data_IF_405152472955
#
_entry.id   IF_405152472955
#
_cell.length_a   1.000
_cell.length_b   1.000
_cell.length_c   1.000
_cell.angle_alpha   90.00
_cell.angle_beta   90.00
_cell.angle_gamma   90.00
#
_symmetry.space_group_name_H-M   'P 1'
#
loop_
_entity.id
_entity.type
_entity.pdbx_description
1 polymer ?
#
# COMPACT_ATOMS: atom_id res chain seq x y z
N UNK A 1 7.27 9.80 5.97
CA UNK A 1 7.04 9.86 4.58
C UNK A 1 5.27 10.27 4.40
N UNK A 2 4.79 9.43 4.94
CA UNK A 2 3.46 9.41 4.98
C UNK A 2 2.63 10.94 5.80
N UNK A 3 3.00 10.70 7.15
CA UNK A 3 2.95 11.96 8.10
C UNK A 3 3.26 13.15 7.46
N UNK A 4 4.68 13.00 6.64
CA UNK A 4 5.07 14.41 6.28
C UNK A 4 4.56 15.28 4.77
N UNK A 5 3.90 13.84 3.93
CA UNK A 5 3.15 14.29 3.15
C UNK A 5 1.83 14.61 3.34
N UNK A 6 1.05 14.17 4.40
CA UNK A 6 -0.13 14.72 5.56
C UNK A 6 -0.10 16.17 5.97
N UNK A 7 1.02 16.31 6.41
CA UNK A 7 1.80 17.66 6.99
C UNK A 7 1.79 18.80 5.91
N UNK A 8 2.27 18.30 4.99
CA UNK A 8 2.50 19.44 3.24
C UNK A 8 0.94 19.73 2.41
N UNK A 9 0.13 18.48 2.98
CA UNK A 9 -1.07 18.82 2.66
C UNK A 9 -2.27 19.41 3.11
N UNK A 10 -1.89 20.12 4.13
CA UNK A 10 -3.08 20.40 5.60
C UNK A 10 -3.62 21.16 4.92
N UNK A 11 -4.54 21.19 4.89
CA UNK A 11 -5.89 22.52 4.59
C UNK A 11 -6.47 22.47 6.20
N UNK A 12 -7.00 23.82 5.97
CA UNK A 12 -8.00 24.06 6.81
C UNK A 12 -9.45 22.84 6.78
N UNK A 13 -9.42 22.12 8.02
CA UNK A 13 -10.55 21.27 7.74
C UNK A 13 -10.44 19.96 7.49
N UNK A 14 -9.54 19.38 7.12
CA UNK A 14 -8.75 18.20 6.92
C UNK A 14 -8.47 17.01 7.86
N UNK A 15 -8.81 17.47 9.05
CA UNK A 15 -8.34 16.75 10.22
C UNK A 15 -9.27 15.59 10.63
N UNK A 16 -10.80 15.96 9.54
CA UNK A 16 -11.42 14.55 9.49
C UNK A 16 -11.75 13.44 8.48
N UNK A 17 -11.06 14.40 7.35
CA UNK A 17 -10.84 13.62 6.20
C UNK A 17 -9.94 12.24 6.19
N UNK A 18 -10.24 11.30 5.96
CA UNK A 18 -9.86 9.95 5.80
C UNK A 18 -8.44 9.80 4.67
N UNK A 19 -7.40 8.99 5.34
CA UNK A 19 -6.46 9.10 4.35
C UNK A 19 -6.19 7.85 4.46
N UNK A 20 -5.02 7.03 3.88
CA UNK A 20 -4.37 5.80 3.52
C UNK A 20 -3.07 5.97 2.89
N UNK A 21 -2.34 4.98 2.99
CA UNK A 21 -1.36 4.72 2.15
C UNK A 21 -1.35 3.77 1.21
N UNK A 22 -0.80 3.56 0.17
CA UNK A 22 -0.44 2.22 -0.44
C UNK A 22 0.76 1.82 -0.39
N UNK A 23 1.31 0.94 0.20
CA UNK A 23 2.91 0.00 -0.32
C UNK A 23 2.62 -1.15 -1.15
N UNK A 24 4.14 -1.40 -1.31
CA UNK A 24 4.36 -2.48 -2.36
C UNK A 24 4.72 -3.26 -1.26
N UNK A 25 4.92 -4.73 -1.20
CA UNK A 25 5.21 -6.23 0.16
C UNK A 25 5.70 -6.81 -0.81
N UNK A 26 7.47 -7.50 -0.56
CA UNK A 26 7.94 -8.18 -1.51
C UNK A 26 7.69 -9.37 -1.05
N UNK A 27 6.89 -10.31 -1.58
CA UNK A 27 6.58 -11.77 -0.99
C UNK A 27 6.98 -13.05 -1.91
N UNK A 28 8.46 -12.88 -1.74
CA UNK A 28 9.33 -13.95 -2.41
C UNK A 28 9.54 -14.92 -1.32
N UNK A 29 9.86 -14.26 0.06
CA UNK A 29 9.84 -15.09 1.08
C UNK A 29 8.68 -15.55 1.78
N UNK A 30 7.58 -15.09 1.38
CA UNK A 30 6.25 -15.06 2.18
C UNK A 30 5.08 -16.27 1.50
N UNK A 31 5.96 -16.65 0.67
CA UNK A 31 5.12 -18.16 -0.22
C UNK A 31 5.60 -19.19 0.68
N UNK A 32 4.56 -20.29 0.73
CA UNK A 32 5.05 -21.62 1.40
C UNK A 32 5.78 -22.13 0.72
N UNK A 33 5.79 -22.34 -0.87
CA UNK A 33 7.36 -22.32 -1.41
C UNK A 33 8.10 -21.43 -1.78
N UNK A 34 8.81 -21.15 -1.11
CA UNK A 34 9.80 -19.56 -1.53
C UNK A 34 10.53 -19.24 -2.78
N UNK A 35 10.39 -18.16 -3.49
CA UNK A 35 11.01 -18.25 -5.00
C UNK A 35 12.04 -18.20 -4.72
N UNK A 36 13.17 -18.93 -5.79
CA UNK A 36 14.64 -18.90 -5.91
C UNK A 36 14.93 -17.60 -5.61
N UNK A 37 16.46 -17.48 -5.13
CA UNK A 37 16.76 -16.03 -4.44
C UNK A 37 17.01 -15.78 -5.86
N UNK A 38 17.83 -16.50 -7.32
CA UNK A 38 17.69 -15.97 -8.62
C UNK A 38 16.45 -15.44 -9.44
N UNK A 39 15.24 -15.30 -8.81
CA UNK A 39 14.04 -15.08 -9.32
C UNK A 39 14.01 -13.57 -9.97
N UNK A 40 14.44 -13.64 -11.28
CA UNK A 40 14.43 -12.88 -12.01
C UNK A 40 12.86 -11.81 -11.87
N UNK A 41 12.19 -12.09 -11.83
CA UNK A 41 10.82 -11.81 -11.64
C UNK A 41 10.49 -10.65 -11.25
N UNK A 42 9.26 -10.26 -11.20
CA UNK A 42 8.57 -8.96 -10.76
C UNK A 42 7.44 -10.07 -9.54
N UNK A 43 8.10 -9.83 -7.88
CA UNK A 43 7.22 -10.72 -7.25
C UNK A 43 6.96 -9.48 -6.00
N UNK A 44 5.93 -9.00 -6.24
CA UNK A 44 5.18 -7.71 -5.40
C UNK A 44 4.10 -8.29 -5.43
N UNK A 45 3.34 -7.88 -4.43
CA UNK A 45 2.03 -7.77 -3.60
C UNK A 45 1.80 -5.98 -3.58
N UNK A 46 0.78 -5.10 -3.97
CA UNK A 46 0.38 -3.69 -3.44
C UNK A 46 -0.39 -4.04 -2.62
N UNK A 47 -0.64 -3.34 -1.29
CA UNK A 47 -1.80 -3.42 -0.63
C UNK A 47 -1.63 -1.76 0.07
N UNK A 48 -2.69 -2.07 0.66
CA UNK A 48 -3.01 -0.16 1.38
C UNK A 48 -3.52 -0.34 2.80
N UNK A 49 -3.17 0.50 3.87
CA UNK A 49 -3.28 0.57 4.71
C UNK A 49 -4.73 0.57 5.07
N UNK A 50 -5.50 0.14 6.33
CA UNK A 50 -6.78 0.87 6.78
C UNK A 50 -6.86 2.24 6.64
N UNK A 51 -7.47 2.62 6.30
CA UNK A 51 -8.25 4.35 6.61
C UNK A 51 -7.76 5.09 8.17
N UNK A 52 -7.27 5.70 8.31
CA UNK A 52 -7.29 6.85 9.46
C UNK A 52 -7.40 8.10 9.23
N UNK A 53 -8.13 8.71 10.15
CA UNK A 53 -8.17 10.30 9.98
C UNK A 53 -6.80 10.75 9.86
N UNK A 54 -6.78 12.40 9.04
CA UNK A 54 -5.71 13.07 8.90
C UNK A 54 -5.41 13.60 10.40
N UNK A 55 -5.96 14.13 10.66
CA UNK A 55 -6.00 14.67 11.90
C UNK A 55 -4.77 13.55 13.22
N UNK A 56 -5.52 12.53 12.94
CA UNK A 56 -4.77 10.81 13.78
C UNK A 56 -3.00 11.05 13.31
N UNK A 57 -3.32 10.96 12.23
CA UNK A 57 -1.35 11.08 11.61
C UNK A 57 -0.33 12.09 12.17
N UNK A 58 -1.11 13.26 12.24
CA UNK A 58 -0.28 14.80 12.74
C UNK A 58 -0.47 14.79 14.13
N UNK A 59 -1.30 14.46 15.04
CA UNK A 59 -1.49 14.42 16.21
C UNK A 59 -0.62 13.31 17.30
N UNK A 60 -0.89 11.98 17.03
CA UNK A 60 -0.02 10.62 17.17
C UNK A 60 0.85 10.68 17.68
N UNK A 61 1.60 9.83 18.06
CA UNK A 61 2.92 9.62 18.11
C UNK A 61 3.47 8.98 16.68
N UNK A 62 4.98 9.08 15.76
CA UNK A 62 5.05 8.59 14.72
C UNK A 62 4.86 6.72 15.09
N UNK A 63 4.67 6.22 15.73
CA UNK A 63 4.11 4.54 16.18
C UNK A 63 3.25 4.68 15.99
N UNK A 64 1.96 5.33 15.81
CA UNK A 64 0.73 5.00 15.43
C UNK A 64 0.76 4.80 14.02
N UNK A 65 1.47 5.64 13.38
CA UNK A 65 1.77 5.49 11.76
C UNK A 65 2.98 4.23 11.13
N UNK A 66 3.09 4.15 12.09
CA UNK A 66 4.09 2.80 11.76
C UNK A 66 3.61 1.27 11.84
N UNK A 67 2.75 1.19 13.03
CA UNK A 67 1.37 0.14 13.36
C UNK A 67 0.57 0.24 12.05
N UNK A 68 0.21 0.92 12.14
CA UNK A 68 -0.22 0.93 10.43
C UNK A 68 0.02 0.56 9.48
N UNK A 69 1.21 0.62 9.39
CA UNK A 69 2.32 -0.12 7.76
C UNK A 69 2.22 -1.50 8.61
N UNK A 70 2.72 -1.61 9.72
CA UNK A 70 2.61 -3.21 9.80
C UNK A 70 1.49 -3.85 9.68
N UNK A 71 0.41 -3.30 10.35
CA UNK A 71 -0.79 -4.44 10.30
C UNK A 71 -1.17 -4.38 9.09
N UNK A 72 -1.02 -3.32 7.98
CA UNK A 72 -1.31 -3.84 6.54
C UNK A 72 -0.42 -4.97 6.19
N UNK A 73 1.29 -4.67 5.99
CA UNK A 73 2.25 -5.78 6.24
C UNK A 73 1.78 -7.11 6.25
N UNK A 74 1.34 -7.60 7.51
CA UNK A 74 0.96 -8.30 8.29
C UNK A 74 0.16 -8.97 7.41
N UNK A 75 -1.20 -8.58 6.85
CA UNK A 75 -2.49 -8.89 5.86
C UNK A 75 -1.70 -9.63 4.72
N UNK A 76 -0.45 -9.56 4.46
CA UNK A 76 -0.01 -10.47 3.06
C UNK A 76 0.62 -11.71 3.28
N UNK A 77 0.21 -12.95 3.32
CA UNK A 77 -0.11 -14.23 4.07
C UNK A 77 0.63 -15.15 2.27
N UNK A 78 0.72 -15.95 2.33
CA UNK A 78 0.59 -17.02 1.69
C UNK A 78 -0.51 -16.93 1.18
N UNK A 79 -1.40 -17.77 1.49
CA UNK A 79 -2.70 -17.23 0.95
C UNK A 79 -3.13 -16.20 0.66
N UNK A 80 -3.24 -15.34 1.07
CA UNK A 80 -3.30 -13.88 0.33
C UNK A 80 -2.77 -13.38 -0.77
N UNK A 81 -1.37 -13.42 -0.88
CA UNK A 81 -1.08 -13.54 -1.68
C UNK A 81 -1.32 -14.23 -3.43
N UNK A 82 -1.52 -15.94 -3.17
CA UNK A 82 -2.22 -16.30 -3.82
C UNK A 82 -3.61 -16.06 -4.26
N UNK A 83 -4.47 -15.78 -3.42
CA UNK A 83 -6.09 -15.14 -3.73
C UNK A 83 -5.78 -13.77 -4.55
N UNK A 84 -4.58 -12.88 -4.26
CA UNK A 84 -4.57 -11.78 -5.02
C UNK A 84 -4.19 -11.80 -6.73
N UNK A 85 -3.21 -13.06 -6.61
CA UNK A 85 -2.72 -13.44 -7.77
C UNK A 85 -4.22 -13.86 -8.54
N UNK A 86 -4.70 -14.94 -8.14
CA UNK A 86 -6.51 -15.42 -8.76
C UNK A 86 -7.11 -13.98 -8.69
N UNK A 87 -7.22 -13.18 -8.18
CA UNK A 87 -8.01 -12.11 -8.69
C UNK A 87 -7.74 -11.04 -9.75
N UNK A 88 -6.16 -11.10 -9.95
CA UNK A 88 -5.28 -10.29 -11.11
C UNK A 88 -5.45 -11.34 -12.43
N UNK A 89 -5.46 -12.74 -12.28
CA UNK A 89 -5.34 -13.32 -13.78
C UNK A 89 -7.43 -13.12 -14.08
N UNK A 90 -8.04 -13.43 -13.25
CA UNK A 90 -9.85 -13.38 -13.52
C UNK A 90 -10.27 -11.98 -14.16
N UNK A 91 -9.68 -10.68 -14.29
CA UNK A 91 -9.72 -9.76 -14.29
C UNK A 91 -9.76 -9.35 -16.00
N UNK A 92 -10.55 -9.19 -16.68
CA UNK A 92 -10.42 -8.97 -18.38
C UNK A 92 -9.51 -7.89 -18.69
N UNK A 93 -9.62 -6.66 -18.07
CA UNK A 93 -8.92 -5.49 -18.06
C UNK A 93 -8.14 -5.65 -17.15
N UNK A 94 -6.91 -5.57 -17.26
CA UNK A 94 -5.87 -5.20 -16.40
C UNK A 94 -5.14 -4.04 -16.52
N UNK A 95 -5.88 -2.76 -17.05
CA UNK A 95 -5.44 -1.44 -17.12
C UNK A 95 -5.71 -0.41 -15.85
N UNK A 96 -6.59 -1.07 -15.45
CA UNK A 96 -7.22 -0.30 -13.69
C UNK A 96 -5.87 -0.95 -12.52
N UNK A 97 -5.33 -2.20 -12.87
CA UNK A 97 -4.07 -2.73 -12.57
C UNK A 97 -2.95 -2.10 -12.62
N UNK A 98 -2.59 -1.33 -13.51
CA UNK A 98 -1.40 -1.17 -14.23
C UNK A 98 -1.08 -0.01 -14.07
N UNK A 99 -2.71 0.97 -13.69
CA UNK A 99 -2.11 2.12 -12.63
C UNK A 99 -1.82 1.71 -11.35
N UNK A 100 -2.13 0.36 -10.69
CA UNK A 100 -1.20 0.76 -9.51
C UNK A 100 0.20 0.25 -9.18
N UNK A 101 0.76 -0.12 -10.16
CA UNK A 101 2.67 -0.28 -10.22
C UNK A 101 2.86 0.92 -11.33
N UNK A 102 2.53 1.88 -11.56
CA UNK A 102 3.13 3.34 -11.88
C UNK A 102 3.33 4.11 -10.74
N UNK A 103 4.61 3.82 -10.27
CA UNK A 103 5.19 4.92 -9.61
C UNK A 103 5.37 6.47 -10.32
N UNK A 104 3.85 7.08 -9.70
CA UNK A 104 4.03 7.93 -10.34
C UNK A 104 5.71 8.91 -9.81
N UNK A 105 6.37 9.02 -11.31
CA UNK A 105 7.00 10.48 -11.46
C UNK A 105 6.27 11.53 -12.09
N UNK A 106 5.71 12.09 -10.64
CA UNK A 106 5.70 13.58 -10.56
C UNK A 106 3.89 13.35 -11.53
N UNK A 107 2.83 13.41 -10.58
CA UNK A 107 1.41 14.16 -11.35
C UNK A 107 0.67 14.37 -9.55
N UNK A 108 0.69 15.43 -9.10
CA UNK A 108 -0.20 15.87 -7.98
C UNK A 108 -1.23 16.34 -8.50
N UNK A 109 -2.24 15.07 -8.88
CA UNK A 109 -3.38 15.88 -9.68
C UNK A 109 -4.37 15.20 -8.41
N UNK A 110 -5.69 15.84 -7.63
CA UNK A 110 -6.57 16.04 -6.74
C UNK A 110 -7.87 15.37 -7.69
N UNK A 111 -8.33 14.03 -7.52
CA UNK A 111 -9.81 14.58 -7.52
C UNK A 111 -9.94 13.63 -6.54
#
# INVERSE_FOLDING_TARGET
MWRCACKARRALDCDNQPTRVRIVVDVRNRLNSPLPQQYFGNSICTIVTSKCLYGDLLSKPLSYSTRKLREAIETVTDEYTRSNLDFIASQKHVDGLRFSFRISSGNMLLY
#
